data_IF_300029796501
#
_entry.id   IF_300029796501
#
_cell.length_a   1.000
_cell.length_b   1.000
_cell.length_c   1.000
_cell.angle_alpha   90.00
_cell.angle_beta   90.00
_cell.angle_gamma   90.00
#
_symmetry.space_group_name_H-M   'P 1'
#
loop_
_entity.id
_entity.type
_entity.pdbx_description
1 polymer ?
#
# COMPACT_ATOMS: atom_id res chain seq x y z
N UNK A 1 -12.69 3.70 -31.24
CA UNK A 1 -12.85 2.42 -30.76
C UNK A 1 -13.19 2.42 -32.64
N UNK A 2 -14.69 2.59 -32.86
CA UNK A 2 -14.93 2.85 -34.37
C UNK A 2 -14.61 3.28 -34.88
N UNK A 3 -14.16 4.88 -34.50
CA UNK A 3 -14.24 5.96 -35.62
C UNK A 3 -12.68 5.86 -35.05
N UNK A 4 -12.36 5.09 -34.74
CA UNK A 4 -10.26 5.22 -34.51
C UNK A 4 -9.78 6.76 -33.65
N UNK A 5 -10.62 6.72 -32.60
CA UNK A 5 -10.36 7.93 -31.85
C UNK A 5 -9.76 7.02 -30.39
N UNK A 6 -9.96 6.52 -30.02
CA UNK A 6 -9.15 5.07 -29.18
C UNK A 6 -8.61 4.18 -29.57
N UNK A 7 -7.36 3.60 -29.18
CA UNK A 7 -6.81 2.44 -29.38
C UNK A 7 -6.43 2.08 -27.82
N UNK A 8 -6.15 0.58 -28.33
CA UNK A 8 -5.87 -0.18 -27.26
C UNK A 8 -4.73 -0.98 -27.27
N UNK A 9 -3.42 -0.81 -26.54
CA UNK A 9 -2.15 -1.24 -26.67
C UNK A 9 -2.19 -2.13 -25.34
N UNK A 10 -2.42 -3.71 -25.69
CA UNK A 10 -1.89 -4.86 -24.89
C UNK A 10 -0.30 -5.00 -24.67
N UNK A 11 0.38 -4.58 -23.19
CA UNK A 11 1.45 -4.49 -23.05
C UNK A 11 2.25 -4.03 -21.56
N UNK A 12 3.60 -4.35 -21.61
CA UNK A 12 3.79 -3.85 -20.45
C UNK A 12 5.04 -2.08 -20.98
N UNK A 13 4.88 -1.10 -20.45
CA UNK A 13 5.00 -0.11 -20.57
C UNK A 13 6.82 -0.78 -19.59
N UNK A 14 7.99 0.18 -20.85
CA UNK A 14 9.28 -0.13 -20.04
C UNK A 14 10.14 1.12 -20.13
N UNK A 15 9.83 2.43 -20.71
CA UNK A 15 10.27 3.46 -20.98
C UNK A 15 10.03 4.69 -21.04
N UNK A 16 9.87 5.73 -20.42
CA UNK A 16 9.47 6.96 -21.39
C UNK A 16 10.63 7.98 -21.96
N UNK A 17 10.80 8.27 -23.00
CA UNK A 17 11.56 9.47 -23.36
C UNK A 17 11.27 10.91 -23.77
N UNK A 18 11.50 11.72 -23.22
CA UNK A 18 10.81 13.26 -23.68
C UNK A 18 11.62 13.51 -25.19
N UNK A 19 10.94 13.55 -25.86
CA UNK A 19 11.12 14.20 -27.38
C UNK A 19 10.63 16.14 -27.80
N UNK A 20 10.67 16.81 -28.59
CA UNK A 20 10.24 18.13 -28.36
C UNK A 20 9.36 18.43 -28.61
N UNK A 21 8.58 18.61 -27.13
CA UNK A 21 7.20 18.93 -27.24
C UNK A 21 6.33 17.15 -27.09
N UNK A 22 6.89 15.81 -27.28
CA UNK A 22 6.63 15.17 -27.35
C UNK A 22 7.06 14.11 -26.22
N UNK A 23 6.23 12.96 -25.64
CA UNK A 23 7.32 11.64 -25.38
C UNK A 23 6.75 10.68 -26.20
N UNK A 24 7.92 10.11 -26.09
CA UNK A 24 8.30 8.51 -26.57
C UNK A 24 7.95 7.20 -25.86
N UNK A 25 6.50 6.39 -25.66
CA UNK A 25 6.55 5.72 -24.94
C UNK A 25 6.99 4.50 -25.72
N UNK A 26 7.98 3.61 -25.14
CA UNK A 26 8.19 1.97 -25.71
C UNK A 26 7.73 1.41 -24.72
N UNK A 27 7.14 0.15 -24.93
CA UNK A 27 6.45 -0.74 -23.99
C UNK A 27 6.10 -2.36 -24.75
N UNK A 28 6.73 -3.03 -24.24
CA UNK A 28 6.52 -4.25 -24.51
C UNK A 28 4.70 -5.01 -25.17
N UNK A 29 4.69 -5.40 -26.20
CA UNK A 29 3.18 -5.81 -26.78
C UNK A 29 3.34 -7.16 -25.88
N UNK A 30 2.23 -7.44 -25.45
CA UNK A 30 1.63 -8.63 -25.20
C UNK A 30 1.52 -9.74 -26.05
N UNK A 31 0.80 -9.20 -27.10
CA UNK A 31 0.35 -9.94 -28.26
C UNK A 31 1.85 -10.90 -29.45
N UNK A 32 2.85 -9.65 -29.42
CA UNK A 32 4.01 -10.03 -29.63
C UNK A 32 5.14 -10.54 -29.27
N UNK A 33 5.44 -10.06 -28.38
CA UNK A 33 6.48 -9.93 -26.89
C UNK A 33 7.63 -9.11 -27.99
N UNK A 34 7.44 -8.21 -28.79
CA UNK A 34 8.27 -7.13 -29.17
C UNK A 34 8.30 -5.69 -28.93
N UNK A 35 9.51 -4.94 -28.51
CA UNK A 35 8.73 -3.73 -28.11
C UNK A 35 8.50 -3.04 -29.25
N UNK A 36 7.23 -2.51 -29.03
CA UNK A 36 6.81 -0.98 -29.70
C UNK A 36 7.11 0.04 -29.17
N UNK A 37 7.21 1.30 -30.19
CA UNK A 37 7.11 2.75 -29.30
C UNK A 37 5.91 3.13 -30.21
N UNK A 38 5.12 4.44 -29.25
CA UNK A 38 4.37 5.42 -30.19
C UNK A 38 4.98 6.64 -29.31
N UNK A 39 4.62 7.68 -30.11
CA UNK A 39 4.74 9.36 -30.09
C UNK A 39 3.23 9.64 -29.77
N UNK A 40 3.57 10.34 -28.09
CA UNK A 40 2.04 11.29 -27.85
C UNK A 40 2.26 12.64 -27.38
N UNK A 41 1.52 13.44 -27.42
CA UNK A 41 1.28 14.47 -26.54
C UNK A 41 1.73 14.83 -25.56
N UNK A 42 1.05 13.63 -24.68
CA UNK A 42 0.82 13.71 -23.23
C UNK A 42 0.69 12.27 -22.78
N UNK A 43 1.40 11.98 -22.11
CA UNK A 43 1.00 10.67 -20.79
C UNK A 43 0.63 11.05 -19.33
N UNK A 44 -0.90 10.57 -19.05
CA UNK A 44 -1.39 10.05 -18.06
C UNK A 44 -1.70 9.19 -17.24
N UNK A 45 -1.02 9.14 -16.23
CA UNK A 45 -0.49 8.16 -15.52
C UNK A 45 -2.58 7.54 -14.48
N UNK A 46 -2.83 6.67 -14.83
CA UNK A 46 -3.48 6.61 -14.07
C UNK A 46 -3.22 4.63 -13.41
N UNK A 47 -2.15 4.57 -13.14
CA UNK A 47 -2.39 3.32 -12.84
C UNK A 47 -2.10 2.62 -11.07
N UNK A 48 -2.45 3.98 -10.46
CA UNK A 48 -2.57 4.27 -8.82
C UNK A 48 -0.97 4.01 -8.30
N UNK A 49 -1.12 4.32 -6.99
CA UNK A 49 -0.12 3.90 -6.16
C UNK A 49 0.39 2.49 -5.86
N UNK A 50 1.52 2.00 -5.12
CA UNK A 50 2.31 1.33 -5.46
C UNK A 50 1.90 0.28 -4.14
N UNK A 51 1.26 -0.97 -4.73
CA UNK A 51 0.74 -1.53 -3.10
C UNK A 51 1.39 -2.82 -2.92
N UNK A 52 2.62 -3.60 -3.71
CA UNK A 52 3.01 -4.29 -3.06
C UNK A 52 4.66 -3.92 -2.00
N UNK A 53 4.51 -3.92 -0.91
CA UNK A 53 5.40 -3.52 0.08
C UNK A 53 6.58 -4.16 0.04
N UNK A 54 6.72 -5.32 -0.55
CA UNK A 54 8.24 -5.89 -0.94
C UNK A 54 8.84 -5.09 -1.98
N UNK A 55 8.31 -4.20 -2.40
CA UNK A 55 8.87 -3.47 -3.44
C UNK A 55 9.09 -1.98 -3.49
N UNK A 56 8.26 -1.78 -2.24
CA UNK A 56 8.28 -0.35 -1.92
C UNK A 56 9.80 -0.30 -1.31
N UNK A 57 10.57 0.55 -1.56
CA UNK A 57 11.79 1.64 -1.10
C UNK A 57 11.27 1.98 -0.29
N UNK A 58 11.30 1.90 0.99
CA UNK A 58 10.63 2.92 2.75
C UNK A 58 11.36 2.41 3.57
N UNK A 59 12.47 3.10 3.70
CA UNK A 59 13.22 2.37 5.19
C UNK A 59 12.62 1.69 6.35
N UNK A 60 11.45 2.09 6.91
CA UNK A 60 10.97 1.93 8.04
C UNK A 60 9.91 0.35 7.66
N UNK A 61 9.34 0.49 6.45
CA UNK A 61 8.61 -0.89 6.12
C UNK A 61 9.57 -1.91 5.23
N UNK A 62 10.40 -1.62 5.29
CA UNK A 62 11.37 -2.44 4.43
C UNK A 62 12.27 -3.04 6.04
N UNK A 63 12.56 -2.23 6.96
CA UNK A 63 12.39 -2.67 8.41
C UNK A 63 11.74 -3.73 8.83
N UNK A 64 10.46 -3.14 9.06
CA UNK A 64 9.63 -3.80 10.13
C UNK A 64 9.32 -5.10 8.74
N UNK A 65 9.60 -5.29 7.84
CA UNK A 65 9.15 -6.58 7.01
C UNK A 65 10.43 -7.55 6.87
N UNK A 66 12.02 -6.97 7.25
CA UNK A 66 12.89 -7.66 7.37
C UNK A 66 13.01 -8.54 9.23
N UNK A 67 12.36 -7.63 10.08
CA UNK A 67 12.29 -7.77 11.21
C UNK A 67 11.34 -9.02 11.63
N UNK A 68 10.52 -9.07 10.82
CA UNK A 68 9.54 -10.39 10.90
C UNK A 68 8.46 -9.41 11.96
N UNK A 69 8.56 -8.30 12.21
CA UNK A 69 7.34 -7.35 12.90
C UNK A 69 6.27 -6.93 12.04
N UNK A 70 6.01 -7.12 10.81
CA UNK A 70 5.27 -6.67 9.69
C UNK A 70 5.35 -7.74 8.83
N UNK A 71 4.22 -8.36 7.97
CA UNK A 71 4.40 -9.06 6.70
C UNK A 71 3.56 -8.62 5.44
N UNK A 72 3.79 -8.63 4.00
CA UNK A 72 2.55 -8.24 3.17
C UNK A 72 1.49 -9.00 3.12
N UNK A 73 0.49 -8.61 2.70
CA UNK A 73 -0.77 -9.36 2.64
C UNK A 73 -0.52 -10.13 1.51
N UNK A 74 -1.41 -11.16 1.66
CA UNK A 74 -1.83 -12.36 0.43
C UNK A 74 -1.62 -11.81 -1.17
N UNK A 75 -2.55 -10.55 -1.20
CA UNK A 75 -2.74 -9.82 -2.47
C UNK A 75 -1.61 -9.46 -2.90
N UNK A 76 -0.46 -8.85 -1.83
CA UNK A 76 0.19 -7.79 -2.20
C UNK A 76 -0.58 -6.91 -2.26
N UNK A 77 -1.72 -6.09 -1.49
CA UNK A 77 -2.02 -4.56 -2.13
C UNK A 77 -1.48 -3.62 -0.18
N UNK A 78 -1.05 -4.59 0.29
CA UNK A 78 -0.48 -3.72 1.72
C UNK A 78 0.08 -4.50 2.55
N UNK A 79 -0.15 -4.04 4.20
CA UNK A 79 0.06 -4.88 5.21
C UNK A 79 -0.83 -5.87 5.51
N UNK A 80 -0.51 -7.37 6.23
CA UNK A 80 -1.30 -8.21 6.48
C UNK A 80 -1.68 -7.81 8.05
N UNK A 81 -3.24 -7.48 8.27
CA UNK A 81 -3.28 -7.23 9.30
C UNK A 81 -5.09 -7.87 9.81
N UNK A 82 -4.80 -7.94 11.30
CA UNK A 82 -6.04 -8.41 12.16
C UNK A 82 -7.09 -7.81 11.57
N UNK A 83 -8.50 -8.17 12.45
CA UNK A 83 -9.74 -7.18 12.05
C UNK A 83 -10.08 -5.93 13.17
N UNK A 84 -8.41 -6.00 13.74
CA UNK A 84 -8.27 -5.19 15.12
C UNK A 84 -7.69 -3.92 14.76
N UNK A 85 -7.17 -4.03 13.60
CA UNK A 85 -6.09 -3.41 12.59
C UNK A 85 -4.78 -3.41 13.37
N UNK A 86 -4.69 -4.27 14.03
CA UNK A 86 -3.20 -4.91 14.30
C UNK A 86 -2.54 -5.38 13.37
N UNK A 87 -0.93 -4.80 12.87
CA UNK A 87 -0.25 -6.24 11.67
C UNK A 87 0.16 -7.26 12.68
N UNK A 88 0.18 -7.93 11.21
CA UNK A 88 0.19 -9.51 11.37
C UNK A 88 1.83 -9.44 10.79
N UNK A 89 2.85 -10.63 11.99
CA UNK A 89 4.12 -10.94 12.08
C UNK A 89 4.00 -12.01 10.89
N UNK A 90 5.53 -11.82 10.98
CA UNK A 90 6.23 -13.30 10.19
C UNK A 90 6.07 -14.40 10.55
N UNK A 91 5.61 -14.41 12.07
CA UNK A 91 5.22 -15.71 12.77
C UNK A 91 3.58 -15.90 12.27
N UNK A 92 2.71 -15.01 11.89
CA UNK A 92 1.23 -14.99 12.01
C UNK A 92 0.34 -14.75 13.08
N UNK A 93 1.27 -14.23 14.13
CA UNK A 93 0.68 -13.21 15.66
C UNK A 93 0.17 -11.82 15.37
N UNK A 94 -0.76 -11.58 15.65
CA UNK A 94 -1.01 -9.98 15.26
C UNK A 94 -0.17 -9.43 16.63
N UNK A 95 0.62 -8.11 16.06
CA UNK A 95 1.58 -7.59 17.27
C UNK A 95 0.58 -7.10 18.17
N UNK A 96 1.03 -6.83 19.28
CA UNK A 96 0.66 -5.80 20.31
C UNK A 96 1.00 -4.90 20.49
N UNK A 97 2.07 -4.32 19.71
CA UNK A 97 2.10 -2.97 19.57
C UNK A 97 1.98 -2.17 18.00
N UNK A 98 2.10 -2.48 17.07
CA UNK A 98 2.17 -2.01 16.02
C UNK A 98 0.65 -2.04 15.26
N UNK A 99 -0.31 -0.92 14.92
CA UNK A 99 -1.66 -1.19 13.95
C UNK A 99 -1.07 -0.35 12.94
N UNK A 100 -1.55 -0.51 11.84
CA UNK A 100 -1.53 0.24 10.34
C UNK A 100 -3.24 0.75 10.50
N UNK A 101 -3.25 1.82 9.53
CA UNK A 101 -4.23 2.76 9.32
C UNK A 101 -4.54 3.12 7.71
N UNK A 102 -5.16 3.20 7.19
CA UNK A 102 -5.52 3.80 5.65
C UNK A 102 -4.95 2.71 4.75
N UNK A 103 -4.64 3.06 3.68
CA UNK A 103 -4.02 2.40 2.75
C UNK A 103 -3.31 0.96 2.40
N UNK A 104 -2.45 1.13 3.70
CA UNK A 104 -1.33 -0.15 4.36
C UNK A 104 -2.13 -1.39 4.67
N UNK A 105 -3.63 -1.06 4.68
CA UNK A 105 -4.61 -2.38 5.26
C UNK A 105 -5.92 -2.55 4.39
N UNK A 106 -5.34 -1.79 3.09
CA UNK A 106 -6.00 -2.20 1.75
C UNK A 106 -6.32 -3.57 1.37
N UNK A 107 -5.50 -4.56 1.95
CA UNK A 107 -5.00 -6.21 2.12
C UNK A 107 -6.93 -6.65 2.39
N UNK A 108 -7.34 -6.06 3.22
CA UNK A 108 -8.28 -6.45 4.63
C UNK A 108 -9.34 -5.47 4.29
N UNK A 109 -9.05 -4.09 4.13
CA UNK A 109 -10.22 -2.97 3.54
C UNK A 109 -9.76 -2.68 2.59
N UNK A 110 -10.41 -3.13 1.35
CA UNK A 110 -10.47 -2.87 0.02
C UNK A 110 -10.77 -0.99 -0.11
N UNK A 111 -11.76 -0.73 0.33
CA UNK A 111 -12.01 0.64 0.49
C UNK A 111 -11.67 2.08 0.96
N UNK A 112 -10.45 1.34 1.54
CA UNK A 112 -9.67 2.66 3.02
C UNK A 112 -9.27 3.16 2.17
N UNK A 113 -9.29 4.17 1.41
CA UNK A 113 -9.05 5.31 0.68
C UNK A 113 -9.34 6.32 0.29
N UNK A 114 -10.92 6.31 1.10
CA UNK A 114 -11.90 7.57 0.72
C UNK A 114 -11.75 8.37 2.39
N UNK A 115 -11.41 9.50 2.60
CA UNK A 115 -11.51 10.45 3.57
C UNK A 115 -12.43 9.78 4.52
N UNK A 116 -14.18 9.72 4.48
CA UNK A 116 -14.71 9.42 5.29
C UNK A 116 -14.20 7.44 6.21
N UNK A 117 -13.90 6.60 5.47
CA UNK A 117 -13.59 5.41 5.87
C UNK A 117 -12.20 5.58 6.51
N UNK A 118 -11.56 6.35 5.73
CA UNK A 118 -10.15 6.64 6.99
C UNK A 118 -10.24 6.96 7.98
N UNK A 119 -11.42 8.06 8.07
CA UNK A 119 -12.00 8.81 9.42
C UNK A 119 -12.47 7.91 10.35
N UNK A 120 -13.43 7.05 9.78
CA UNK A 120 -13.83 6.01 10.39
C UNK A 120 -13.06 4.85 11.21
N UNK A 121 -11.92 4.30 10.90
CA UNK A 121 -10.96 3.54 11.68
C UNK A 121 -10.22 4.18 11.98
N UNK A 122 -9.57 5.67 11.71
CA UNK A 122 -8.59 6.17 13.12
C UNK A 122 -9.52 6.33 14.50
N UNK A 123 -10.50 7.24 14.38
CA UNK A 123 -11.73 6.75 15.20
C UNK A 123 -12.01 5.17 15.94
N UNK A 124 -12.17 4.33 15.23
CA UNK A 124 -12.68 2.94 15.88
C UNK A 124 -10.91 2.59 16.55
N UNK A 125 -9.95 2.90 15.70
CA UNK A 125 -8.46 2.45 16.41
C UNK A 125 -8.44 3.11 17.74
N UNK A 126 -8.57 4.73 17.78
CA UNK A 126 -8.37 5.23 18.83
C UNK A 126 -9.12 4.87 20.21
N UNK A 127 -10.33 4.61 19.87
CA UNK A 127 -11.26 3.91 21.15
C UNK A 127 -10.66 2.82 21.34
N UNK A 128 -10.43 2.22 20.71
CA UNK A 128 -10.19 0.57 21.21
C UNK A 128 -8.54 0.41 21.62
N UNK A 129 -7.41 2.23 21.44
CA UNK A 129 -6.23 1.97 22.44
C UNK A 129 -6.78 2.59 23.67
N UNK A 130 -7.35 3.64 23.80
CA UNK A 130 -7.69 4.13 24.79
C UNK A 130 -8.32 3.05 25.97
N UNK A 131 -9.24 2.15 25.48
CA UNK A 131 -9.86 1.22 26.18
C UNK A 131 -8.77 -0.08 26.59
N UNK A 132 -8.04 -0.22 25.66
CA UNK A 132 -6.80 -1.16 26.41
C UNK A 132 -5.98 -0.48 27.50
N UNK A 133 -5.10 0.99 27.16
CA UNK A 133 -4.68 1.76 28.06
C UNK A 133 -5.58 1.86 29.32
N UNK A 134 -6.60 1.73 29.43
CA UNK A 134 -7.09 1.88 30.52
C UNK A 134 -7.64 0.38 31.52
N UNK A 135 -7.42 -0.22 30.82
CA UNK A 135 -7.69 -2.17 31.52
C UNK A 135 -6.32 -2.33 32.35
N UNK A 136 -5.29 -1.38 31.09
CA UNK A 136 -3.64 -2.12 31.84
C UNK A 136 -3.83 -1.07 32.42
N UNK A 137 -4.46 0.19 32.67
CA UNK A 137 -4.06 0.60 34.07
C UNK A 137 -4.43 0.34 35.59
N UNK A 138 -5.67 -0.28 35.18
CA UNK A 138 -6.80 -0.35 36.20
C UNK A 138 -6.25 -2.14 36.86
N UNK A 139 -4.94 -2.46 36.08
CA UNK A 139 -5.06 -4.12 36.08
C UNK A 139 -3.60 -3.64 37.36
N UNK A 140 -3.17 -2.49 37.26
CA UNK A 140 -1.95 -2.32 38.27
C UNK A 140 -0.66 -2.71 37.45
N UNK A 141 -0.35 -2.70 36.18
CA UNK A 141 0.86 -2.74 35.70
C UNK A 141 1.89 -1.87 36.39
N UNK A 142 3.02 -2.20 36.82
CA UNK A 142 3.63 -1.20 37.22
C UNK A 142 4.76 0.01 36.31
N UNK A 143 4.41 1.25 36.32
CA UNK A 143 4.93 1.98 35.24
C UNK A 143 6.99 2.53 35.62
N UNK A 144 6.90 1.54 34.54
CA UNK A 144 8.63 1.81 34.02
C UNK A 144 8.61 1.99 32.51
N UNK A 145 8.00 3.22 31.92
CA UNK A 145 8.76 3.85 31.18
C UNK A 145 8.92 4.96 31.38
N UNK A 146 10.02 5.43 31.68
CA UNK A 146 10.36 6.52 31.96
C UNK A 146 11.87 6.86 30.73
N UNK A 147 11.10 7.99 29.78
CA UNK A 147 11.91 8.72 28.84
C UNK A 147 13.34 8.79 29.80
N UNK A 148 14.58 8.87 29.16
CA UNK A 148 15.81 9.14 29.62
C UNK A 148 16.70 10.11 28.23
#
# INVERSE_FOLDING_TARGET
>A
VQAGQLVFHAGRIQRFDLSRGSVIVTFRSAARDESSRIEVARVINCSGPATDYQKINEPLVAQLIREGIARPDPLRLGLDVAHDLRVIGGDGNASELVYAVGPPTRGALWEITAVPDLRAQAESLARQIASELSADNAAGLPGEFRAS
#
